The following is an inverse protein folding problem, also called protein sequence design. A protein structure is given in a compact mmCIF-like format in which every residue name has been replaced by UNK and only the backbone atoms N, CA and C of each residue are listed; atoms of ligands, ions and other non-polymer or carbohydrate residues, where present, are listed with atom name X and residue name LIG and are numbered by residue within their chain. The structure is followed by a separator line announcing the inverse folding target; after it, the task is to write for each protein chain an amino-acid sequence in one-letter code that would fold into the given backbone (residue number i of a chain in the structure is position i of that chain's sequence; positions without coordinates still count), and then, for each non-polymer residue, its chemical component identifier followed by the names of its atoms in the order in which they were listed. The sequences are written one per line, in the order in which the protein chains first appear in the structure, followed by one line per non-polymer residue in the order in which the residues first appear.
data_IF_024729683134
#
_entry.id   IF_024729683134
#
_cell.length_a   1.000
_cell.length_b   1.000
_cell.length_c   1.000
_cell.angle_alpha   90.00
_cell.angle_beta   90.00
_cell.angle_gamma   90.00
#
_symmetry.space_group_name_H-M   'P 1'
#
loop_
_entity.id
_entity.type
_entity.pdbx_description
1 polymer ?
#
# COMPACT_ATOMS: atom_id res chain seq x y z
N UNK A 1 -22.28 -20.45 30.22
CA UNK A 1 -20.38 -20.95 29.20
C UNK A 1 -21.04 -21.13 28.18
N UNK A 2 -22.13 -20.58 27.35
CA UNK A 2 -22.30 -20.61 25.80
C UNK A 2 -21.84 -19.97 25.08
N UNK A 3 -21.60 -18.33 25.74
CA UNK A 3 -21.64 -16.94 24.43
C UNK A 3 -19.58 -17.37 23.96
N UNK A 4 -18.74 -17.93 25.23
CA UNK A 4 -17.07 -18.16 24.50
C UNK A 4 -17.47 -19.35 23.78
N UNK A 5 -18.02 -20.46 23.67
CA UNK A 5 -17.76 -21.07 22.74
C UNK A 5 -18.15 -21.28 21.48
N UNK A 6 -19.67 -20.13 21.27
CA UNK A 6 -19.57 -19.22 19.38
C UNK A 6 -18.99 -18.67 18.95
N UNK A 7 -17.94 -17.43 20.10
CA UNK A 7 -17.12 -16.85 19.82
C UNK A 7 -15.82 -17.51 19.22
N UNK A 8 -15.55 -18.93 20.04
CA UNK A 8 -14.02 -19.64 19.52
C UNK A 8 -14.57 -20.19 18.50
N UNK A 9 -15.82 -21.07 18.07
CA UNK A 9 -16.35 -21.16 16.45
C UNK A 9 -16.44 -20.50 15.32
N UNK A 10 -16.30 -19.39 15.74
CA UNK A 10 -16.75 -18.28 14.40
C UNK A 10 -15.05 -17.75 14.17
N UNK A 11 -14.64 -17.40 15.39
CA UNK A 11 -12.83 -17.20 14.99
C UNK A 11 -12.01 -18.60 14.11
N UNK A 12 -12.46 -19.32 14.77
CA UNK A 12 -11.69 -20.49 14.22
C UNK A 12 -12.07 -21.22 12.79
N UNK A 13 -13.60 -20.31 11.74
CA UNK A 13 -13.66 -20.11 11.05
C UNK A 13 -12.87 -19.36 10.12
N UNK A 14 -13.10 -18.08 10.64
CA UNK A 14 -12.67 -16.74 10.47
C UNK A 14 -11.38 -16.49 9.93
N UNK A 15 -10.72 -16.74 11.47
CA UNK A 15 -8.98 -16.33 11.34
C UNK A 15 -7.89 -17.15 10.40
N UNK A 16 -8.27 -18.61 9.23
CA UNK A 16 -7.68 -18.45 7.98
C UNK A 16 -7.95 -18.03 7.12
N UNK A 17 -9.09 -16.96 6.82
CA UNK A 17 -10.43 -16.13 6.08
C UNK A 17 -8.56 -15.26 5.60
N UNK A 18 -8.56 -14.87 7.15
CA UNK A 18 -8.27 -13.32 7.36
C UNK A 18 -6.22 -13.72 7.09
N UNK A 19 -5.93 -14.33 7.50
CA UNK A 19 -4.52 -15.03 7.19
C UNK A 19 -4.29 -14.61 5.70
N UNK A 20 -5.11 -15.30 5.13
CA UNK A 20 -5.08 -15.32 3.36
C UNK A 20 -5.33 -14.00 3.31
N UNK A 21 -6.46 -13.16 3.45
CA UNK A 21 -6.29 -11.82 2.59
C UNK A 21 -4.92 -11.01 3.26
N UNK A 22 -4.61 -11.02 4.21
CA UNK A 22 -3.03 -10.60 5.09
C UNK A 22 -2.59 -10.91 3.82
N UNK A 23 -1.78 -12.35 3.68
CA UNK A 23 -0.79 -12.84 2.54
C UNK A 23 -1.04 -12.33 1.37
N UNK A 24 -1.89 -12.11 0.76
CA UNK A 24 -2.43 -11.79 -0.37
C UNK A 24 -2.28 -10.43 -0.61
N UNK A 25 -2.63 -9.87 0.61
CA UNK A 25 -2.46 -8.33 0.44
C UNK A 25 -0.88 -7.59 0.36
N UNK A 26 -0.17 -8.69 1.26
CA UNK A 26 1.16 -8.09 1.69
C UNK A 26 2.08 -8.40 0.09
N UNK A 27 1.21 -9.38 -0.66
CA UNK A 27 1.60 -9.70 -2.00
C UNK A 27 1.67 -8.45 -3.00
N UNK A 28 0.59 -8.21 -2.90
CA UNK A 28 0.34 -6.77 -3.69
C UNK A 28 0.82 -5.42 -3.37
N UNK A 29 0.68 -5.14 -1.95
CA UNK A 29 1.31 -3.62 -1.80
C UNK A 29 2.57 -3.89 -1.98
N UNK A 30 3.54 -5.00 -2.26
CA UNK A 30 4.80 -4.97 -2.87
C UNK A 30 4.96 -5.26 -4.00
N UNK A 31 4.56 -5.53 -4.50
CA UNK A 31 4.09 -5.67 -6.48
C UNK A 31 3.63 -4.39 -7.25
N UNK A 32 2.63 -4.37 -7.01
CA UNK A 32 1.31 -3.34 -7.30
C UNK A 32 2.44 -1.76 -7.71
N UNK A 33 2.22 -1.57 -9.27
CA UNK A 33 2.66 0.07 -9.54
C UNK A 33 1.07 1.12 -9.71
N UNK A 34 -0.02 -0.11 -9.34
CA UNK A 34 -1.28 0.74 -9.07
C UNK A 34 -1.75 1.58 -8.22
N UNK A 35 -1.60 2.66 -8.02
CA UNK A 35 -2.21 3.94 -6.44
C UNK A 35 -3.56 3.09 -6.11
N UNK A 36 -4.59 3.10 -6.52
CA UNK A 36 -5.62 2.70 -5.51
C UNK A 36 -5.67 1.11 -5.12
N UNK A 37 -4.26 0.41 -5.91
CA UNK A 37 -4.53 -1.07 -5.23
C UNK A 37 -3.35 -1.13 -4.24
N UNK A 38 -2.56 -0.65 -4.44
CA UNK A 38 -1.40 -0.18 -3.17
C UNK A 38 -2.28 0.64 -1.85
N UNK A 39 -3.08 1.58 -1.58
CA UNK A 39 -3.54 2.68 -0.76
C UNK A 39 -4.91 1.10 -0.48
N UNK A 40 -5.78 0.84 -1.47
CA UNK A 40 -6.95 -0.29 -0.64
C UNK A 40 -5.83 -1.30 -0.29
N UNK A 41 -5.18 -2.23 -0.64
CA UNK A 41 -4.32 -3.03 0.13
C UNK A 41 -3.62 -2.91 1.26
N UNK A 42 -3.02 -1.55 1.36
CA UNK A 42 -2.98 -1.57 2.72
C UNK A 42 -3.16 -1.14 3.72
N UNK A 43 -4.66 -0.22 3.68
CA UNK A 43 -5.66 -0.33 4.45
C UNK A 43 -6.21 -1.51 5.05
N UNK A 44 -6.89 -2.61 3.88
CA UNK A 44 -6.78 -3.60 3.73
C UNK A 44 -5.88 -4.57 4.61
N UNK A 45 -4.66 -4.73 4.56
CA UNK A 45 -3.50 -5.21 5.63
C UNK A 45 -3.92 -4.99 7.24
N UNK A 46 -3.94 -3.35 7.55
CA UNK A 46 -4.72 -2.70 9.09
C UNK A 46 -5.90 -3.23 9.24
N UNK A 47 -7.18 -3.32 8.63
CA UNK A 47 -8.19 -3.96 8.60
C UNK A 47 -8.16 -5.03 9.47
N UNK A 48 -7.51 -5.89 8.63
CA UNK A 48 -7.87 -7.39 8.62
C UNK A 48 -6.45 -7.98 9.78
N UNK A 49 -5.88 -7.70 9.71
CA UNK A 49 -4.73 -7.62 11.02
C UNK A 49 -5.24 -7.51 12.24
N UNK A 50 -5.66 -6.33 12.62
CA UNK A 50 -6.65 -5.76 13.94
C UNK A 50 -7.89 -6.78 14.38
N UNK A 51 -8.62 -7.07 12.87
CA UNK A 51 -9.09 -7.86 13.40
C UNK A 51 -9.09 -9.25 13.75
N UNK A 52 -7.78 -9.84 13.68
CA UNK A 52 -7.13 -10.82 13.72
C UNK A 52 -6.52 -10.28 15.21
N UNK A 53 -6.02 -10.16 15.52
CA UNK A 53 -5.83 -9.23 16.68
C UNK A 53 -7.24 -9.60 17.92
N UNK A 54 -8.17 -8.89 17.68
CA UNK A 54 -9.50 -9.38 18.30
C UNK A 54 -9.68 -10.91 18.64
N UNK A 55 -9.70 -11.53 17.20
CA UNK A 55 -10.03 -12.84 17.48
C UNK A 55 -9.07 -13.61 17.98
N UNK A 56 -7.80 -13.32 18.08
CA UNK A 56 -6.70 -13.72 19.34
C UNK A 56 -7.06 -13.89 20.43
N UNK A 57 -7.98 -13.01 21.12
CA UNK A 57 -8.49 -13.16 22.41
C UNK A 57 -8.89 -15.12 22.39
N UNK A 58 -9.67 -15.22 21.33
CA UNK A 58 -10.63 -16.59 21.57
C UNK A 58 -9.56 -17.68 21.02
N UNK A 59 -8.82 -17.42 20.39
CA UNK A 59 -8.09 -19.15 19.34
C UNK A 59 -6.29 -18.77 19.49
N UNK A 60 -5.79 -19.94 20.01
CA UNK A 60 -4.31 -19.92 19.45
C UNK A 60 -3.66 -20.27 18.00
N UNK A 61 -3.03 -18.70 17.66
CA UNK A 61 -2.67 -18.79 16.73
C UNK A 61 -1.67 -19.01 16.70
N UNK A 62 -0.81 -19.65 15.27
CA UNK A 62 0.45 -20.11 15.24
C UNK A 62 1.34 -19.37 14.49
N UNK A 63 2.92 -18.85 14.61
CA UNK A 63 3.38 -17.86 13.91
C UNK A 63 3.52 -16.63 14.69
N UNK A 64 3.82 -15.39 13.76
CA UNK A 64 3.86 -14.26 14.21
C UNK A 64 2.80 -13.90 15.04
N UNK A 65 2.77 -13.41 16.45
CA UNK A 65 1.88 -12.93 17.06
C UNK A 65 0.69 -11.57 16.20
N UNK A 66 -0.73 -11.84 16.23
CA UNK A 66 -1.41 -10.82 16.14
C UNK A 66 -1.09 -9.32 16.25
N UNK A 67 -0.41 -9.13 17.38
CA UNK A 67 -0.16 -7.91 17.83
C UNK A 67 1.30 -7.35 17.36
N UNK A 68 1.84 -8.31 17.10
CA UNK A 68 3.44 -7.93 16.76
C UNK A 68 3.04 -7.66 14.98
N UNK A 69 1.84 -8.58 14.33
CA UNK A 69 1.73 -8.49 13.19
C UNK A 69 1.14 -6.35 12.81
N UNK A 70 0.41 -6.26 13.88
CA UNK A 70 -0.39 -4.96 13.82
C UNK A 70 1.13 -3.73 14.02
N UNK A 71 1.70 -4.00 14.84
CA UNK A 71 2.97 -3.13 15.20
C UNK A 71 3.85 -3.10 13.92
N UNK A 72 4.02 -4.09 13.09
CA UNK A 72 5.06 -4.01 12.12
C UNK A 72 4.48 -3.51 11.03
N UNK A 73 2.96 -3.60 10.80
CA UNK A 73 2.28 -3.32 9.30
C UNK A 73 2.44 -1.67 9.83
N UNK A 74 1.89 -1.36 10.79
CA UNK A 74 2.15 0.15 11.33
C UNK A 74 3.54 0.62 11.08
N UNK A 75 4.37 0.19 11.60
CA UNK A 75 5.98 0.98 11.33
C UNK A 75 6.39 0.39 9.72
N UNK A 76 6.18 -0.29 9.19
CA UNK A 76 6.20 -0.20 7.77
C UNK A 76 5.36 0.56 7.02
N UNK A 77 4.45 1.44 7.35
CA UNK A 77 3.51 1.99 6.36
C UNK A 77 4.24 3.27 5.36
N UNK A 78 5.22 3.95 5.80
CA UNK A 78 5.90 4.95 5.86
C UNK A 78 6.79 4.62 4.57
N UNK A 79 8.00 3.86 5.01
CA UNK A 79 8.69 2.78 4.36
C UNK A 79 8.24 2.10 3.29
N UNK A 80 6.62 1.18 2.69
CA UNK A 80 6.21 0.57 2.38
C UNK A 80 5.56 2.04 1.67
N UNK A 81 5.31 3.29 1.51
CA UNK A 81 4.47 3.74 0.77
C UNK A 81 5.67 4.48 0.27
N UNK A 82 7.00 4.75 0.86
CA UNK A 82 8.15 5.09 -0.18
C UNK A 82 8.42 4.18 -1.04
N UNK A 83 8.37 2.94 -1.11
CA UNK A 83 8.93 1.73 -1.84
C UNK A 83 8.33 1.97 -2.54
N UNK A 84 7.00 2.02 -2.93
CA UNK A 84 5.86 1.72 -3.67
C UNK A 84 6.13 2.86 -4.61
N UNK A 85 6.13 4.39 -4.08
CA UNK A 85 6.49 5.35 -5.01
C UNK A 85 7.33 5.14 -5.54
N UNK A 86 8.63 4.97 -5.01
CA UNK A 86 9.87 4.56 -6.03
C UNK A 86 9.61 3.98 -7.14
N UNK A 87 8.95 2.51 -6.93
CA UNK A 87 8.64 1.94 -8.14
C UNK A 87 7.86 2.69 -9.18
N UNK A 88 7.04 2.82 -8.51
CA UNK A 88 5.76 3.49 -9.50
C UNK A 88 6.30 4.59 -10.23
N UNK A 89 7.36 5.48 -9.75
CA UNK A 89 7.77 6.63 -10.92
C UNK A 89 9.12 5.85 -11.92
N UNK A 90 9.64 4.91 -11.28
CA UNK A 90 10.65 4.35 -12.40
C UNK A 90 10.14 3.76 -13.35
N UNK A 91 8.85 3.13 -13.31
CA UNK A 91 7.51 2.50 -14.37
C UNK A 91 7.30 3.87 -15.40
N UNK A 92 7.09 4.78 -14.49
CA UNK A 92 6.47 5.97 -15.12
C UNK A 92 7.46 6.59 -16.15
N UNK A 93 8.69 6.71 -16.11
CA UNK A 93 10.07 7.31 -16.58
C UNK A 93 10.42 6.21 -17.54
N UNK A 94 10.35 5.03 -17.38
CA UNK A 94 10.46 3.89 -18.61
C UNK A 94 9.12 3.81 -19.32
N UNK A 95 8.18 4.21 -19.31
CA UNK A 95 7.14 4.60 -20.08
C UNK A 95 7.07 5.77 -20.61
N UNK A 96 8.28 7.19 -20.09
CA UNK A 96 8.12 8.61 -20.69
C UNK A 96 9.40 8.31 -21.52
N UNK A 97 9.93 7.63 -21.32
CA UNK A 97 11.51 6.94 -22.45
C UNK A 97 10.86 6.59 -23.27
N UNK A 98 10.14 6.05 -23.72
CA UNK A 98 9.51 5.21 -24.90
C UNK A 98 8.64 5.93 -25.75
N UNK A 99 8.47 7.41 -25.51
CA UNK A 99 7.39 8.25 -25.80
C UNK A 99 8.31 9.29 -26.80
N UNK A 100 7.13 9.06 -28.45
CA UNK A 100 7.90 10.19 -28.99
C UNK A 100 8.07 11.36 -29.32
N UNK A 101 7.07 11.89 -28.35
CA UNK A 101 6.92 13.53 -28.23
C UNK A 101 7.02 13.86 -27.12
N UNK A 102 7.31 14.98 -26.75
CA UNK A 102 8.05 15.76 -25.95
C UNK A 102 6.08 15.92 -25.01
N UNK A 103 5.30 16.12 -25.69
CA UNK A 103 3.81 16.33 -24.80
C UNK A 103 3.56 14.37 -24.53
N UNK A 104 3.88 13.47 -25.61
CA UNK A 104 3.38 12.61 -24.72
C UNK A 104 4.30 11.97 -23.29
N UNK A 105 5.66 12.52 -23.47
CA UNK A 105 6.03 12.54 -22.13
C UNK A 105 6.17 12.76 -21.03
N UNK A 106 5.20 14.25 -21.43
CA UNK A 106 5.15 15.13 -20.07
C UNK A 106 3.88 14.57 -19.74
N UNK A 107 2.87 13.84 -20.83
CA UNK A 107 1.45 12.76 -20.20
C UNK A 107 1.48 12.22 -19.30
N UNK A 108 3.01 11.19 -19.01
CA UNK A 108 3.31 10.25 -18.51
C UNK A 108 2.97 11.27 -16.71
N UNK A 109 4.02 12.14 -17.16
CA UNK A 109 4.19 13.05 -15.29
C UNK A 109 3.42 13.30 -15.04
N UNK A 110 2.60 13.61 -15.85
CA UNK A 110 1.26 14.51 -15.63
C UNK A 110 -0.09 13.72 -14.80
N UNK A 111 0.45 12.22 -15.55
CA UNK A 111 -0.51 11.65 -14.73
C UNK A 111 -0.07 10.81 -13.47
N UNK A 112 1.16 10.29 -13.40
CA UNK A 112 2.10 9.85 -11.95
C UNK A 112 1.50 10.89 -10.97
N UNK A 113 1.38 12.61 -11.10
CA UNK A 113 0.99 13.22 -10.28
C UNK A 113 -0.34 13.01 -9.92
N UNK A 114 -1.12 13.33 -11.22
CA UNK A 114 -2.76 13.68 -11.10
C UNK A 114 -3.70 12.07 -10.41
N UNK A 115 -2.49 11.12 -10.57
CA UNK A 115 -3.23 9.65 -9.88
C UNK A 115 -2.96 9.64 -8.29
N UNK A 116 -1.72 10.44 -7.52
CA UNK A 116 -1.66 9.99 -6.96
C UNK A 116 -2.34 11.12 -5.47
N UNK A 117 -2.61 12.25 -6.48
CA UNK A 117 -3.60 13.42 -5.52
C UNK A 117 -4.16 13.30 -4.73
N UNK A 118 -5.37 11.89 -4.93
CA UNK A 118 -6.30 11.40 -4.07
C UNK A 118 -6.36 10.48 -2.69
N UNK A 119 -4.92 10.31 -2.97
CA UNK A 119 -4.27 9.64 -1.43
C UNK A 119 -3.53 10.79 -0.83
N UNK A 120 -3.47 11.76 -0.96
CA UNK A 120 -2.38 12.36 -0.36
C UNK A 120 -2.99 12.78 1.17
N UNK A 121 -4.32 12.03 1.70
CA UNK A 121 -4.44 12.13 3.47
C UNK A 121 -4.08 11.41 3.69
N UNK A 122 -3.48 10.34 2.92
CA UNK A 122 -2.88 8.89 3.94
C UNK A 122 -1.41 8.99 3.63
N UNK A 123 -0.98 10.23 3.39
CA UNK A 123 0.32 10.22 3.09
C UNK A 123 1.15 11.61 4.03
N UNK A 124 2.36 11.21 4.66
CA UNK A 124 3.18 12.16 5.29
C UNK A 124 3.55 13.02 4.26
N UNK A 125 4.19 14.10 4.91
CA UNK A 125 5.08 15.27 4.08
C UNK A 125 6.33 14.62 3.39
N UNK A 126 6.84 13.97 3.73
CA UNK A 126 8.12 13.23 3.22
C UNK A 126 7.33 12.83 1.81
N UNK A 127 6.46 11.90 1.74
CA UNK A 127 5.51 10.94 0.58
C UNK A 127 5.49 12.21 -0.45
N UNK A 128 4.70 13.34 -0.08
CA UNK A 128 4.07 14.44 -0.62
C UNK A 128 5.06 15.06 -1.66
N UNK A 129 6.37 15.88 -0.82
CA UNK A 129 7.35 16.05 -1.12
C UNK A 129 8.19 15.63 -2.19
N UNK A 130 8.37 14.36 -2.02
CA UNK A 130 8.96 13.26 -3.05
C UNK A 130 7.89 13.38 -4.30
N UNK A 131 6.87 13.15 -4.19
CA UNK A 131 5.82 13.42 -5.79
C UNK A 131 5.97 14.35 -6.49
N UNK A 132 5.66 15.39 -5.34
CA UNK A 132 6.09 17.28 -5.88
C UNK A 132 7.24 17.27 -6.46
N UNK A 133 8.63 16.80 -5.63
CA UNK A 133 9.73 17.25 -6.23
C UNK A 133 10.40 16.16 -7.66
N UNK A 134 9.70 14.72 -7.37
CA UNK A 134 9.99 14.13 -8.83
C UNK A 134 9.35 14.50 -10.10
N UNK A 135 7.92 15.12 -9.77
CA UNK A 135 7.38 15.72 -10.91
C UNK A 135 7.69 16.80 -11.63
N UNK A 136 7.98 17.74 -10.42
CA UNK A 136 8.96 18.99 -10.58
C UNK A 136 9.91 18.66 -11.48
N UNK A 137 10.90 17.90 -11.30
CA UNK A 137 12.14 17.73 -11.68
C UNK A 137 12.08 17.38 -13.31
N UNK A 138 10.64 16.08 -13.66
CA UNK A 138 11.09 15.65 -14.99
C UNK A 138 10.41 16.83 -15.79
N UNK A 139 9.43 17.41 -15.35
CA UNK A 139 8.93 19.16 -15.95
C UNK A 139 9.53 20.02 -16.26
N UNK A 140 10.19 20.29 -15.38
CA UNK A 140 11.77 20.79 -15.60
C UNK A 140 12.71 20.53 -16.66
N UNK A 141 12.75 19.24 -16.56
CA UNK A 141 13.85 18.60 -18.04
C UNK A 141 13.03 18.88 -19.46
N UNK A 142 11.83 18.55 -19.65
CA UNK A 142 11.39 18.80 -20.41
C UNK A 142 11.27 20.08 -21.11
N UNK A 143 11.02 21.33 -20.52
CA UNK A 143 11.12 22.31 -20.83
C UNK A 143 12.56 22.85 -21.60
N UNK A 144 13.49 21.81 -21.20
CA UNK A 144 15.19 22.39 -21.60
C UNK A 144 15.24 21.60 -22.84
N UNK A 145 14.83 20.73 -23.26
CA UNK A 145 14.27 19.95 -24.38
C UNK A 145 13.78 20.85 -25.43
#
# INVERSE_FOLDING_TARGET
MFFNSRKKQEAQILAPQLLKIIEESCQLVNLTLKPDVFFFRYELLKETSSRLLELSKYIKLKGTSPSDMVAMITAKEHAATMDFLHRYFESVEQTAAERKTLKGTRNQFDRFYKSLQPFYSRMDAEHIAYIEGAYGRSVAELRRL
#
